data_IF_937716210327
#
_entry.id   IF_937716210327
#
_cell.length_a   1.000
_cell.length_b   1.000
_cell.length_c   1.000
_cell.angle_alpha   90.00
_cell.angle_beta   90.00
_cell.angle_gamma   90.00
#
_symmetry.space_group_name_H-M   'P 1'
#
loop_
_entity.id
_entity.type
_entity.pdbx_description
1 polymer ?
#
# COMPACT_ATOMS: atom_id res chain seq x y z
N UNK A 1 20.95 -27.81 -5.70
CA UNK A 1 21.30 -27.99 -4.51
C UNK A 1 22.37 -27.01 -4.15
N UNK A 2 21.19 -25.29 -3.70
CA UNK A 2 22.25 -24.38 -3.12
C UNK A 2 23.29 -25.03 -2.02
N UNK A 3 24.92 -24.43 -2.54
CA UNK A 3 25.79 -25.20 -1.55
C UNK A 3 26.06 -24.43 -0.20
N UNK A 4 24.90 -23.55 0.19
CA UNK A 4 25.11 -22.84 1.42
C UNK A 4 23.78 -22.99 1.85
N UNK A 5 23.53 -23.65 3.52
CA UNK A 5 22.31 -23.50 4.36
C UNK A 5 22.13 -22.05 4.54
N UNK A 6 21.00 -21.28 4.58
CA UNK A 6 20.46 -20.03 4.60
C UNK A 6 20.54 -19.52 5.97
N UNK A 7 21.35 -18.95 6.75
CA UNK A 7 21.43 -18.36 8.05
C UNK A 7 21.08 -17.08 8.86
N UNK A 8 21.00 -16.75 9.46
CA UNK A 8 20.82 -15.05 10.11
C UNK A 8 20.20 -14.33 9.04
N UNK A 9 20.56 -13.12 8.45
CA UNK A 9 20.37 -12.37 7.74
C UNK A 9 19.79 -12.47 6.81
N UNK A 10 20.33 -13.86 6.03
CA UNK A 10 20.08 -14.39 4.95
C UNK A 10 18.28 -15.53 4.87
N UNK A 11 17.90 -15.53 5.93
CA UNK A 11 16.82 -16.20 6.40
C UNK A 11 15.45 -15.35 5.77
N UNK A 12 15.61 -13.73 5.62
CA UNK A 12 14.71 -12.84 5.53
C UNK A 12 14.54 -12.48 3.52
N UNK A 13 15.48 -13.74 3.18
CA UNK A 13 15.32 -13.52 1.71
C UNK A 13 14.77 -14.81 0.94
N UNK A 14 14.70 -15.84 1.86
CA UNK A 14 14.04 -16.76 1.74
C UNK A 14 12.46 -16.89 0.97
N UNK A 15 12.55 -17.58 -0.12
CA UNK A 15 10.98 -17.72 -0.73
C UNK A 15 10.00 -18.64 0.01
N UNK A 16 8.60 -18.50 0.18
CA UNK A 16 7.98 -18.88 0.78
C UNK A 16 7.86 -20.58 0.40
N UNK A 17 8.21 -21.00 -0.64
CA UNK A 17 8.06 -22.29 -0.59
C UNK A 17 9.59 -23.01 0.01
N UNK A 18 10.40 -21.98 -0.21
CA UNK A 18 11.86 -22.54 0.41
C UNK A 18 11.75 -22.72 2.02
N UNK A 19 11.35 -21.63 2.58
CA UNK A 19 10.66 -21.47 4.08
C UNK A 19 10.07 -22.76 4.31
N UNK A 20 9.05 -23.26 3.66
CA UNK A 20 8.38 -24.09 3.74
C UNK A 20 9.00 -25.68 3.70
N UNK A 21 9.55 -25.63 2.86
CA UNK A 21 10.42 -27.10 2.26
C UNK A 21 11.42 -27.48 3.52
N UNK A 22 11.91 -26.03 3.93
CA UNK A 22 13.08 -26.16 5.17
C UNK A 22 12.38 -26.30 6.52
N UNK A 23 11.39 -26.00 6.64
CA UNK A 23 10.50 -26.23 7.78
C UNK A 23 10.11 -27.45 8.10
N UNK A 24 9.72 -28.32 7.01
CA UNK A 24 9.14 -29.52 7.10
C UNK A 24 10.31 -30.30 7.20
N UNK A 25 11.68 -29.98 6.61
CA UNK A 25 12.80 -30.82 6.61
C UNK A 25 13.48 -30.54 8.37
N UNK A 26 12.89 -29.26 9.21
CA UNK A 26 13.11 -29.45 10.65
C UNK A 26 15.06 -28.55 10.00
N UNK A 27 15.60 -27.93 9.16
CA UNK A 27 16.05 -27.07 8.91
C UNK A 27 16.09 -25.90 9.39
N UNK A 28 15.26 -25.36 9.11
CA UNK A 28 15.19 -23.71 9.78
C UNK A 28 13.56 -23.58 10.45
N UNK A 29 13.76 -23.56 11.37
CA UNK A 29 12.32 -23.13 12.57
C UNK A 29 11.42 -22.11 12.25
N UNK A 30 10.33 -21.97 12.06
CA UNK A 30 9.26 -20.62 11.75
C UNK A 30 9.49 -19.89 12.98
N UNK A 31 10.12 -20.38 14.12
CA UNK A 31 10.19 -19.07 15.42
C UNK A 31 11.42 -18.36 15.03
N UNK A 32 12.49 -19.69 14.53
CA UNK A 32 14.12 -18.31 14.15
C UNK A 32 13.81 -17.84 13.29
N UNK A 33 13.09 -18.04 11.32
CA UNK A 33 13.14 -17.31 10.24
C UNK A 33 12.04 -15.97 11.10
N UNK A 34 11.01 -15.97 11.74
CA UNK A 34 10.52 -14.79 12.57
C UNK A 34 11.08 -13.69 12.88
N UNK A 35 11.91 -14.00 13.72
CA UNK A 35 13.23 -13.74 14.94
C UNK A 35 14.24 -12.97 13.86
N UNK A 36 14.70 -13.55 12.30
CA UNK A 36 15.29 -12.80 11.68
C UNK A 36 14.58 -11.97 11.01
N UNK A 37 13.24 -11.79 10.43
CA UNK A 37 12.66 -10.84 10.46
C UNK A 37 12.04 -10.01 10.90
N UNK A 38 12.15 -9.75 12.12
CA UNK A 38 11.94 -8.78 13.19
C UNK A 38 12.59 -8.19 13.82
N UNK A 39 13.95 -8.64 13.39
CA UNK A 39 15.29 -7.95 14.00
C UNK A 39 15.78 -7.07 12.88
N UNK A 40 15.36 -7.53 11.33
CA UNK A 40 15.75 -7.14 10.16
C UNK A 40 14.94 -5.80 10.40
N UNK A 41 13.77 -5.51 10.68
CA UNK A 41 12.83 -4.55 10.60
C UNK A 41 12.96 -3.77 11.58
N UNK A 42 13.20 -4.04 12.95
CA UNK A 42 13.52 -3.03 13.61
C UNK A 42 15.03 -2.88 13.36
N UNK A 43 15.81 -2.85 12.93
CA UNK A 43 17.05 -2.73 12.38
C UNK A 43 16.67 -1.45 11.35
N UNK A 44 15.75 -2.26 10.51
CA UNK A 44 15.49 -0.90 8.95
C UNK A 44 14.69 0.10 9.05
N UNK A 45 13.71 0.10 10.38
CA UNK A 45 12.06 1.01 9.99
C UNK A 45 12.72 1.84 10.78
N UNK A 46 13.42 2.25 11.73
CA UNK A 46 14.14 3.48 12.04
C UNK A 46 14.50 4.94 10.94
N UNK A 47 15.25 4.07 9.44
CA UNK A 47 15.84 4.50 8.44
C UNK A 47 14.91 4.35 6.97
N UNK A 48 14.12 3.38 7.14
CA UNK A 48 13.58 2.79 5.94
C UNK A 48 12.26 2.62 5.96
N UNK A 49 11.41 3.41 6.08
CA UNK A 49 10.15 3.19 6.36
C UNK A 49 9.30 2.26 4.85
N UNK A 50 10.46 1.24 4.69
CA UNK A 50 9.58 0.39 3.36
C UNK A 50 9.23 -0.79 4.14
N UNK A 51 7.80 -0.96 4.54
CA UNK A 51 7.42 -2.00 5.09
C UNK A 51 7.51 -3.66 4.80
N UNK A 52 7.91 -3.50 3.05
CA UNK A 52 7.47 -4.56 2.50
C UNK A 52 9.32 -5.59 1.08
N UNK A 53 9.24 -4.33 0.46
CA UNK A 53 10.04 -4.11 -0.53
C UNK A 53 9.83 -4.83 -1.88
N UNK A 54 8.44 -4.40 -1.42
CA UNK A 54 7.20 -4.78 -2.61
C UNK A 54 6.60 -4.00 -3.70
N UNK A 55 6.15 -4.79 -4.69
CA UNK A 55 5.71 -3.64 -5.82
C UNK A 55 4.17 -3.53 -5.00
N UNK A 56 3.19 -2.72 -4.71
CA UNK A 56 2.33 -2.07 -4.60
C UNK A 56 1.57 -1.16 -5.83
N UNK A 57 0.33 -1.72 -6.23
CA UNK A 57 -0.46 -0.57 -6.75
C UNK A 57 -1.37 -0.41 -6.39
N UNK A 58 -1.82 0.61 -6.60
CA UNK A 58 -3.17 1.85 -6.07
C UNK A 58 -3.96 1.34 -7.16
N UNK A 59 -4.99 1.21 -7.41
CA UNK A 59 -5.75 1.37 -8.99
C UNK A 59 -7.00 2.63 -8.59
N UNK A 60 -6.59 3.19 -10.02
CA UNK A 60 -7.95 4.25 -10.07
C UNK A 60 -9.03 4.16 -9.98
N UNK A 61 -9.34 4.85 -8.87
CA UNK A 61 -10.68 4.73 -8.11
C UNK A 61 -12.24 4.25 -9.48
N UNK A 62 -12.53 3.09 -8.62
CA UNK A 62 -13.82 2.66 -9.91
C UNK A 62 -13.22 1.61 -10.78
N UNK A 63 -11.94 1.31 -10.94
CA UNK A 63 -11.08 0.46 -11.87
C UNK A 63 -11.69 -1.35 -11.51
N UNK A 64 -11.37 -1.08 -10.45
CA UNK A 64 -12.32 -2.12 -9.31
C UNK A 64 -13.22 -2.07 -8.39
N UNK A 65 -14.01 -2.56 -8.25
CA UNK A 65 -15.48 -2.81 -7.18
C UNK A 65 -14.98 -2.32 -5.73
N UNK A 66 -15.58 -1.51 -5.08
CA UNK A 66 -15.15 -0.99 -3.67
C UNK A 66 -16.52 -1.09 -2.14
N UNK A 67 -16.89 -2.13 -2.84
CA UNK A 67 -18.35 -2.69 -2.46
C UNK A 67 -17.82 -2.86 -0.71
N UNK A 68 -19.41 -1.76 -0.50
CA UNK A 68 -19.64 -1.52 0.88
C UNK A 68 -19.55 -0.31 0.91
N UNK A 69 -19.76 0.61 2.41
CA UNK A 69 -19.81 1.83 2.51
C UNK A 69 -18.95 2.74 2.70
N UNK A 70 -17.36 2.68 1.86
CA UNK A 70 -16.62 3.22 1.82
C UNK A 70 -16.36 3.11 -0.31
N UNK A 71 -17.25 2.62 -0.58
CA UNK A 71 -17.52 2.28 -1.76
C UNK A 71 -17.40 3.73 -2.76
N UNK A 72 -18.07 4.62 -2.20
CA UNK A 72 -18.10 6.10 -2.54
C UNK A 72 -16.81 7.32 -1.71
N UNK A 73 -15.86 6.49 -1.33
CA UNK A 73 -14.50 7.02 -1.06
C UNK A 73 -13.84 6.99 -2.26
N UNK A 74 -13.21 8.51 -3.26
CA UNK A 74 -12.55 8.83 -4.36
C UNK A 74 -11.34 8.85 -4.02
N UNK A 75 -10.86 8.67 -2.68
CA UNK A 75 -9.56 8.64 -2.22
C UNK A 75 -8.65 7.00 -2.05
N UNK A 76 -9.95 6.35 -1.71
CA UNK A 76 -9.79 4.93 -1.53
C UNK A 76 -9.21 4.09 -2.96
N UNK A 77 -8.37 3.62 -2.69
CA UNK A 77 -8.36 2.39 -3.50
C UNK A 77 -7.84 1.14 -3.06
N UNK A 78 -8.26 0.55 -3.67
CA UNK A 78 -7.61 -1.33 -3.26
C UNK A 78 -6.68 -1.80 -4.65
N UNK A 79 -5.75 -2.77 -4.37
CA UNK A 79 -5.10 -2.94 -5.39
C UNK A 79 -3.69 -3.78 -4.63
N UNK A 80 -3.79 -5.13 -5.70
CA UNK A 80 -2.45 -6.23 -5.43
C UNK A 80 -1.00 -5.60 -4.62
N UNK A 81 -0.45 -5.98 -4.13
CA UNK A 81 0.81 -6.29 -3.92
C UNK A 81 1.62 -7.30 -3.91
N UNK A 82 2.41 -7.53 -4.38
CA UNK A 82 3.84 -8.90 -5.21
C UNK A 82 4.78 -8.50 -5.12
N UNK A 83 5.60 -9.48 -5.21
CA UNK A 83 7.33 -9.46 -5.29
C UNK A 83 7.19 -9.04 -6.91
N UNK A 84 6.90 -8.89 -7.86
CA UNK A 84 7.07 -8.29 -9.14
C UNK A 84 6.05 -7.50 -9.91
N UNK A 85 6.38 -6.39 -10.50
CA UNK A 85 5.57 -5.41 -11.54
C UNK A 85 4.65 -6.77 -12.67
N UNK A 86 4.61 -7.89 -12.88
CA UNK A 86 4.23 -8.95 -13.94
C UNK A 86 3.33 -9.44 -12.96
N UNK A 87 3.36 -9.90 -11.44
CA UNK A 87 2.48 -10.48 -10.49
C UNK A 87 1.32 -9.64 -10.22
N UNK A 88 1.82 -8.08 -9.81
CA UNK A 88 1.11 -6.83 -9.91
C UNK A 88 0.03 -6.79 -11.05
N UNK A 89 0.39 -7.19 -12.18
CA UNK A 89 -0.62 -6.79 -13.51
C UNK A 89 -1.24 -7.68 -13.08
N UNK A 90 -0.78 -9.16 -13.48
CA UNK A 90 -1.67 -10.62 -13.62
C UNK A 90 -2.64 -10.46 -12.36
N UNK A 91 -2.62 -10.32 -11.21
CA UNK A 91 -3.48 -9.85 -10.08
C UNK A 91 -4.41 -8.62 -10.36
N UNK A 92 -3.98 -8.19 -10.60
CA UNK A 92 -4.87 -6.46 -10.99
C UNK A 92 -6.16 -6.87 -11.95
N UNK A 93 -5.60 -7.35 -13.38
CA UNK A 93 -6.35 -7.77 -13.83
C UNK A 93 -7.26 -9.02 -13.87
N UNK A 94 -7.03 -9.71 -12.84
CA UNK A 94 -8.33 -10.80 -12.45
C UNK A 94 -9.14 -9.81 -11.31
N UNK A 95 -8.53 -9.02 -10.71
CA UNK A 95 -9.68 -8.09 -9.96
C UNK A 95 -10.37 -6.84 -10.82
N UNK A 96 -9.90 -6.71 -11.68
CA UNK A 96 -10.40 -5.38 -12.60
C UNK A 96 -11.88 -5.65 -13.15
N UNK A 97 -12.45 -5.10 -13.35
CA UNK A 97 -13.57 -4.72 -14.07
C UNK A 97 -15.01 -4.55 -13.56
N UNK A 98 -16.36 -4.21 -14.19
CA UNK A 98 -17.43 -3.59 -13.43
C UNK A 98 -18.57 -4.60 -13.09
N UNK A 99 -18.86 -4.21 -11.67
CA UNK A 99 -20.04 -5.07 -10.87
C UNK A 99 -21.38 -4.06 -10.78
N UNK A 100 -22.04 -4.90 -11.24
CA UNK A 100 -23.41 -4.34 -11.08
C UNK A 100 -23.48 -3.66 -9.64
N UNK A 101 -23.10 -4.20 -8.57
CA UNK A 101 -23.46 -3.74 -7.49
C UNK A 101 -22.87 -2.32 -6.41
N UNK A 102 -21.73 -1.96 -7.58
CA UNK A 102 -21.42 -0.95 -7.50
C UNK A 102 -21.50 -0.04 -8.38
N UNK A 103 -22.37 1.07 -8.25
CA UNK A 103 -22.34 2.05 -8.41
C UNK A 103 -20.77 2.76 -9.27
N UNK A 104 -19.96 2.50 -8.79
CA UNK A 104 -18.64 4.08 -9.08
C UNK A 104 -18.10 2.77 -9.94
N UNK A 105 -17.88 1.37 -10.38
CA UNK A 105 -17.92 0.74 -11.51
C UNK A 105 -17.23 1.48 -12.78
N UNK A 106 -16.09 1.69 -12.92
CA UNK A 106 -16.17 2.31 -14.38
C UNK A 106 -16.10 1.04 -15.63
N UNK A 107 -16.66 1.61 -16.77
CA UNK A 107 -16.97 0.91 -17.74
C UNK A 107 -16.58 1.24 -18.98
N UNK A 108 -16.15 0.55 -20.15
CA UNK A 108 -15.62 -0.75 -19.99
C UNK A 108 -14.34 -1.32 -19.10
N UNK A 109 -14.56 -2.76 -18.85
CA UNK A 109 -13.29 -3.32 -18.25
C UNK A 109 -11.93 -2.83 -18.58
N UNK A 110 -11.18 -2.37 -17.74
CA UNK A 110 -9.85 -2.27 -18.11
C UNK A 110 -8.46 -2.66 -17.66
N UNK A 111 -7.77 -3.43 -18.68
CA UNK A 111 -7.01 -4.20 -18.13
C UNK A 111 -5.78 -3.53 -18.04
N UNK A 112 -4.41 -3.61 -17.64
CA UNK A 112 -3.29 -3.70 -17.57
C UNK A 112 -2.63 -4.41 -18.94
N UNK A 113 -1.83 -3.82 -19.77
CA UNK A 113 -0.82 -4.59 -20.45
C UNK A 113 -0.09 -5.43 -20.01
N UNK A 114 0.30 -6.81 -19.98
CA UNK A 114 1.29 -8.02 -20.06
C UNK A 114 2.52 -7.60 -20.67
N UNK A 115 2.48 -6.91 -21.49
CA UNK A 115 4.08 -6.44 -22.49
C UNK A 115 3.83 -5.39 -22.34
N UNK A 116 5.36 -4.91 -22.37
CA UNK A 116 5.29 -2.96 -22.32
C UNK A 116 6.46 -2.84 -23.13
N UNK A 117 6.67 -1.87 -23.55
CA UNK A 117 7.77 -0.96 -24.21
C UNK A 117 8.75 -0.71 -23.45
N UNK A 118 10.27 -0.57 -24.05
CA UNK A 118 11.31 0.31 -23.18
C UNK A 118 11.22 1.60 -22.93
N UNK A 119 11.82 2.12 -21.75
CA UNK A 119 11.22 3.41 -21.36
C UNK A 119 12.08 4.65 -21.88
N UNK A 120 12.80 3.85 -23.35
CA UNK A 120 13.24 5.15 -24.13
C UNK A 120 12.51 6.26 -24.94
N UNK A 121 12.62 7.55 -24.11
CA UNK A 121 12.00 8.78 -25.13
C UNK A 121 10.61 8.78 -24.41
N UNK A 122 10.66 7.81 -23.20
CA UNK A 122 9.25 8.38 -22.12
C UNK A 122 9.89 9.96 -21.42
N UNK A 123 8.75 10.76 -21.19
CA UNK A 123 8.95 12.02 -20.65
C UNK A 123 8.81 11.42 -18.89
N UNK A 124 9.47 12.23 -17.75
CA UNK A 124 9.27 11.47 -16.12
C UNK A 124 9.80 12.74 -15.72
N UNK A 125 8.36 13.34 -14.73
CA UNK A 125 8.65 14.15 -14.13
C UNK A 125 8.57 13.52 -12.46
N UNK A 126 9.91 13.91 -12.59
CA UNK A 126 10.18 13.69 -11.09
C UNK A 126 10.08 14.85 -9.58
N UNK A 127 9.13 14.55 -8.88
CA UNK A 127 9.15 14.93 -7.96
C UNK A 127 9.69 14.55 -6.36
N UNK A 128 10.18 14.74 -5.81
CA UNK A 128 10.74 14.04 -4.73
C UNK A 128 10.28 14.41 -3.64
N UNK A 129 9.72 15.51 -3.43
CA UNK A 129 9.36 16.29 -1.68
C UNK A 129 7.30 16.37 -2.03
N UNK A 130 7.13 16.22 -3.27
CA UNK A 130 5.63 17.00 -3.29
C UNK A 130 5.07 18.25 -2.66
N UNK A 131 6.07 19.14 -2.94
CA UNK A 131 6.16 20.59 -2.75
C UNK A 131 6.87 20.80 -1.00
N UNK A 132 6.27 21.41 -0.13
CA UNK A 132 6.92 21.39 0.99
C UNK A 132 7.11 20.34 1.80
N UNK A 133 6.80 19.39 1.39
CA UNK A 133 7.20 18.02 2.53
C UNK A 133 8.14 17.72 2.84
N UNK A 134 8.50 16.86 4.19
CA UNK A 134 9.52 16.26 4.49
C UNK A 134 10.06 15.35 3.90
N UNK A 135 11.30 14.64 3.23
CA UNK A 135 11.52 13.63 2.81
C UNK A 135 13.31 12.85 3.50
N UNK A 136 13.45 11.97 4.17
CA UNK A 136 14.83 11.95 4.26
C UNK A 136 15.38 11.55 3.84
N UNK A 137 17.15 12.61 3.98
CA UNK A 137 17.67 12.50 2.68
C UNK A 137 18.24 11.65 2.19
N UNK A 138 18.19 10.02 2.50
CA UNK A 138 18.49 8.78 1.86
C UNK A 138 17.28 8.61 0.90
N UNK A 139 16.09 8.68 1.44
CA UNK A 139 14.99 8.45 0.33
C UNK A 139 15.39 9.37 -0.78
N UNK A 140 15.83 10.40 -0.52
CA UNK A 140 15.97 11.19 -1.47
C UNK A 140 17.42 10.83 -2.37
N UNK A 141 17.87 10.59 -2.04
CA UNK A 141 19.08 9.89 -2.70
C UNK A 141 19.02 8.53 -3.59
N UNK A 142 17.88 7.83 -3.16
CA UNK A 142 17.69 6.65 -3.51
C UNK A 142 16.79 6.90 -4.62
N UNK A 143 15.74 7.58 -4.38
CA UNK A 143 14.74 7.74 -5.45
C UNK A 143 15.23 8.21 -6.39
N UNK A 144 16.46 9.74 -6.16
CA UNK A 144 17.20 10.16 -7.49
C UNK A 144 18.58 9.01 -8.36
N UNK A 145 18.59 8.18 -7.69
CA UNK A 145 19.36 6.83 -8.25
C UNK A 145 18.47 6.24 -9.03
N UNK A 146 17.28 5.50 -8.81
CA UNK A 146 16.58 4.76 -9.72
C UNK A 146 15.96 6.13 -11.03
N UNK A 147 15.65 7.47 -10.80
CA UNK A 147 14.92 8.46 -11.47
C UNK A 147 16.84 7.79 -12.77
N UNK A 148 17.59 8.13 -11.95
CA UNK A 148 19.01 7.74 -13.11
C UNK A 148 19.05 6.75 -13.47
N UNK A 149 18.20 6.05 -13.35
CA UNK A 149 18.41 4.37 -13.90
C UNK A 149 17.30 4.30 -15.34
N UNK A 150 17.06 4.84 -15.29
CA UNK A 150 15.64 5.12 -16.01
C UNK A 150 16.36 6.06 -17.01
N UNK A 151 17.05 7.18 -16.67
CA UNK A 151 17.33 7.97 -17.51
C UNK A 151 18.62 7.67 -18.42
N UNK A 152 19.59 6.39 -18.12
CA UNK A 152 20.55 5.97 -18.68
C UNK A 152 20.17 4.89 -19.96
N UNK A 153 18.33 4.19 -19.48
CA UNK A 153 17.76 3.48 -20.37
C UNK A 153 17.11 4.03 -21.35
N UNK A 154 17.28 5.46 -21.25
CA UNK A 154 16.71 6.50 -22.25
C UNK A 154 15.91 7.07 -22.08
N UNK A 155 15.40 7.45 -20.80
CA UNK A 155 14.10 8.26 -20.63
C UNK A 155 14.64 10.00 -20.42
N UNK A 156 13.77 10.36 -20.35
CA UNK A 156 13.73 11.91 -20.25
C UNK A 156 13.51 12.19 -18.48
N UNK A 157 14.58 12.57 -18.53
CA UNK A 157 14.26 12.70 -16.51
C UNK A 157 14.41 14.45 -16.30
N UNK A 158 12.99 14.76 -15.94
CA UNK A 158 13.14 16.23 -15.16
C UNK A 158 12.66 16.90 -14.13
N UNK A 159 13.62 16.89 -12.66
CA UNK A 159 13.28 17.20 -11.85
C UNK A 159 12.24 18.54 -11.59
N UNK A 160 11.15 18.30 -10.91
CA UNK A 160 9.99 19.35 -10.83
C UNK A 160 10.09 19.86 -9.19
N UNK A 161 9.33 20.50 -9.36
CA UNK A 161 8.80 21.23 -7.39
C UNK A 161 7.52 21.64 -7.96
N UNK A 162 6.45 20.63 -6.95
CA UNK A 162 5.03 20.90 -6.80
C UNK A 162 4.52 22.30 -6.10
N UNK A 163 3.91 22.89 -6.38
CA UNK A 163 3.88 24.27 -5.62
C UNK A 163 2.75 24.26 -4.97
N UNK A 164 3.18 23.11 -3.46
CA UNK A 164 1.82 22.53 -2.84
C UNK A 164 2.97 23.16 -1.26
N UNK A 165 2.10 23.72 -0.49
CA UNK A 165 2.58 23.76 0.95
C UNK A 165 1.99 22.99 1.84
N UNK A 166 2.46 23.25 2.91
CA UNK A 166 2.04 21.83 4.19
C UNK A 166 0.46 22.38 4.47
N UNK A 167 0.04 23.68 4.55
CA UNK A 167 -1.05 23.87 4.43
C UNK A 167 -2.03 23.77 3.42
N UNK A 168 -2.25 23.42 2.07
CA UNK A 168 -2.45 22.85 1.47
C UNK A 168 -2.80 21.67 0.98
N UNK A 169 -1.74 20.93 1.53
CA UNK A 169 -1.99 19.34 1.72
C UNK A 169 -2.87 19.46 2.82
N UNK A 170 -2.32 20.15 4.40
CA UNK A 170 -3.43 19.86 5.49
C UNK A 170 -5.13 20.31 5.22
N UNK A 171 -5.11 21.33 4.36
CA UNK A 171 -6.34 21.70 4.07
C UNK A 171 -7.41 20.77 2.80
N UNK A 172 -6.67 19.94 2.22
CA UNK A 172 -7.31 18.92 1.13
C UNK A 172 -7.47 17.53 1.67
N UNK A 173 -6.69 17.40 2.64
CA UNK A 173 -6.83 15.84 3.51
C UNK A 173 -8.00 16.01 4.83
N UNK A 174 -7.83 17.26 5.08
CA UNK A 174 -9.27 17.87 6.05
C UNK A 174 -10.33 17.85 5.35
N UNK A 175 -10.34 18.48 4.10
CA UNK A 175 -11.64 19.06 3.15
C UNK A 175 -12.24 17.37 2.83
N UNK A 176 -11.30 16.71 2.43
CA UNK A 176 -11.45 14.82 2.22
C UNK A 176 -12.17 14.49 3.55
N UNK A 177 -11.76 14.02 4.64
CA UNK A 177 -12.38 13.72 5.80
C UNK A 177 -13.32 14.27 6.45
N UNK A 178 -13.46 15.62 6.20
CA UNK A 178 -15.05 16.27 6.60
C UNK A 178 -16.37 15.83 5.55
N UNK A 179 -15.70 16.05 4.29
CA UNK A 179 -16.72 15.16 3.64
C UNK A 179 -17.38 13.46 3.46
N UNK A 180 -16.47 12.98 3.79
CA UNK A 180 -16.61 11.59 4.05
C UNK A 180 -16.90 11.25 5.45
N UNK A 181 -16.88 11.88 6.64
CA UNK A 181 -16.98 11.68 8.01
C UNK A 181 -17.56 12.34 8.81
N UNK A 182 -17.73 13.56 8.14
CA UNK A 182 -18.36 15.02 9.14
C UNK A 182 -19.75 14.80 10.18
N UNK A 183 -20.67 13.58 8.99
CA UNK A 183 -21.60 13.82 9.35
C UNK A 183 -21.88 12.41 10.68
N UNK A 184 -20.92 11.66 10.20
CA UNK A 184 -20.49 10.50 11.74
C UNK A 184 -19.91 11.48 13.11
N UNK A 185 -18.66 12.56 12.82
CA UNK A 185 -18.45 13.17 14.01
C UNK A 185 -19.42 14.06 14.51
N UNK A 186 -20.31 14.48 13.89
CA UNK A 186 -21.27 15.18 14.19
C UNK A 186 -22.28 14.28 15.15
N UNK A 187 -22.68 13.30 14.99
CA UNK A 187 -23.84 12.49 15.49
C UNK A 187 -23.25 11.82 16.32
N UNK A 188 -21.41 11.38 16.23
CA UNK A 188 -20.51 11.16 17.72
C UNK A 188 -20.68 12.63 18.88
N UNK A 189 -20.58 13.48 18.15
CA UNK A 189 -20.30 14.35 19.41
C UNK A 189 -22.06 14.93 19.94
N UNK A 190 -22.80 14.75 19.26
CA UNK A 190 -24.25 14.69 19.46
C UNK A 190 -24.82 13.62 20.62
N UNK A 191 -24.18 12.27 20.72
CA UNK A 191 -24.77 11.17 21.34
C UNK A 191 -23.89 11.11 22.43
N UNK A 192 -22.44 11.78 22.07
CA UNK A 192 -21.61 10.86 23.29
C UNK A 192 -21.22 9.83 23.47
N UNK A 193 -21.89 8.84 22.35
CA UNK A 193 -21.66 7.59 22.17
C UNK A 193 -20.75 7.10 20.57
N UNK A 194 -19.64 7.37 20.73
CA UNK A 194 -18.70 6.78 19.51
C UNK A 194 -19.33 5.49 18.77
N UNK A 195 -20.37 5.55 18.20
CA UNK A 195 -20.73 4.51 17.32
C UNK A 195 -19.36 4.17 15.77
N UNK A 196 -18.84 3.65 16.15
CA UNK A 196 -18.01 2.97 15.09
C UNK A 196 -18.68 2.80 13.43
N UNK A 197 -18.40 2.70 12.59
CA UNK A 197 -18.93 3.07 11.35
C UNK A 197 -19.24 0.82 11.60
N UNK A 198 -20.32 0.76 11.36
CA UNK A 198 -21.14 -0.89 11.39
C UNK A 198 -20.81 -1.36 10.06
N UNK A 199 -19.99 -2.23 10.13
CA UNK A 199 -19.57 -3.50 9.34
C UNK A 199 -20.89 -4.39 9.20
N UNK A 200 -21.04 -4.92 8.31
CA UNK A 200 -22.11 -5.90 8.29
C UNK A 200 -21.58 -7.02 8.49
N UNK A 201 -22.37 -8.09 9.64
CA UNK A 201 -21.35 -9.35 9.19
C UNK A 201 -22.13 -9.81 8.25
N UNK A 202 -21.27 -11.15 7.94
CA UNK A 202 -21.35 -12.07 6.71
C UNK A 202 -23.04 -12.74 6.51
N UNK A 203 -23.97 -12.11 7.27
CA UNK A 203 -24.94 -12.72 7.30
C UNK A 203 -26.11 -11.27 7.09
N UNK A 204 -25.80 -9.89 7.28
CA UNK A 204 -26.23 -8.65 6.92
C UNK A 204 -26.90 -7.91 8.28
N UNK A 205 -26.71 -9.06 9.65
CA UNK A 205 -26.64 -8.08 11.11
C UNK A 205 -26.23 -7.53 11.59
N UNK A 206 -26.81 -5.71 11.61
CA UNK A 206 -25.84 -5.05 12.06
C UNK A 206 -26.32 -4.82 13.91
N UNK A 207 -24.50 -5.37 14.54
CA UNK A 207 -24.50 -4.77 15.87
C UNK A 207 -23.48 -4.08 16.01
N UNK A 208 -23.77 -2.99 16.88
CA UNK A 208 -22.92 -2.15 16.74
C UNK A 208 -21.39 -2.54 18.13
N UNK A 209 -20.43 -2.61 17.26
CA UNK A 209 -19.15 -2.60 18.11
C UNK A 209 -19.23 -1.37 19.30
N UNK A 210 -18.56 -1.83 20.52
CA UNK A 210 -18.16 -1.23 21.40
C UNK A 210 -16.79 -0.61 20.96
N UNK A 211 -16.22 0.47 21.62
CA UNK A 211 -14.72 0.91 21.29
C UNK A 211 -13.84 -0.20 22.40
N UNK A 212 -14.16 -0.90 23.16
CA UNK A 212 -13.57 -1.96 23.54
C UNK A 212 -13.63 -3.19 22.94
N UNK A 213 -14.10 -3.38 21.49
CA UNK A 213 -14.06 -4.21 20.79
C UNK A 213 -13.21 -4.07 19.61
N UNK A 214 -12.68 -2.80 19.85
CA UNK A 214 -11.74 -2.09 18.28
C UNK A 214 -10.44 -2.16 18.47
N UNK A 215 -9.98 -2.43 19.82
CA UNK A 215 -8.99 -2.48 20.26
C UNK A 215 -7.87 -3.03 19.54
N UNK A 216 -7.33 -2.62 18.13
CA UNK A 216 -5.58 -2.81 17.68
C UNK A 216 -4.93 -2.14 17.84
N UNK A 217 -5.16 -1.29 18.67
CA UNK A 217 -3.54 -0.24 19.16
C UNK A 217 -3.63 -0.10 20.26
N UNK A 218 -3.42 -0.72 21.18
CA UNK A 218 -2.64 -1.32 22.32
C UNK A 218 -1.39 -0.67 22.12
N UNK A 219 -0.72 0.40 21.75
CA UNK A 219 0.60 0.78 22.31
C UNK A 219 0.46 1.19 23.22
N UNK A 220 0.84 0.44 24.68
CA UNK A 220 1.00 0.63 26.06
C UNK A 220 2.27 1.51 25.95
N UNK A 221 2.22 2.70 26.65
CA UNK A 221 3.60 3.69 27.08
C UNK A 221 4.31 3.39 27.87
#
# INVERSE_FOLDING_TARGET
MPSHMPAGDDLVYLSATEALQLSARREVSPVELMRAVVARAEKVEPLINAFTGTVGFKAPYGRKPGLGMLAADHYRGDGPMARTVDDVIAFQNVLAGPDPRDHTSIRPELSLPTSYEDVAGTHIALCTRLGEYDVHPEVEVHTRAAARTLADAGAQVEEITLPWTHLDLLTSIAGHFSTILGGLVIEAAETREPRAPVFPDGAGRSRGWTASEYDLWHVEA
#
